data_IF_032797115763
#
_entry.id   IF_032797115763
#
_cell.length_a   1.000
_cell.length_b   1.000
_cell.length_c   1.000
_cell.angle_alpha   90.00
_cell.angle_beta   90.00
_cell.angle_gamma   90.00
#
_symmetry.space_group_name_H-M   'P 1'
#
loop_
_entity.id
_entity.type
_entity.pdbx_description
1 polymer ?
#
# COMPACT_ATOMS: atom_id res chain seq x y z
N UNK A 1 15.42 13.18 -13.75
CA UNK A 1 16.38 12.92 -12.39
C UNK A 1 17.57 12.83 -12.37
N UNK A 2 18.41 13.67 -11.70
CA UNK A 2 19.84 13.56 -12.10
C UNK A 2 20.18 12.59 -10.95
N UNK A 3 21.56 12.10 -12.03
CA UNK A 3 22.33 11.08 -11.39
C UNK A 3 23.01 11.32 -10.23
N UNK A 4 23.34 12.55 -10.33
CA UNK A 4 24.49 13.35 -9.31
C UNK A 4 23.52 13.93 -7.95
N UNK A 5 22.09 14.22 -8.01
CA UNK A 5 21.65 15.00 -6.74
C UNK A 5 20.15 14.13 -6.34
N UNK A 6 19.96 13.84 -5.18
CA UNK A 6 19.01 13.08 -4.43
C UNK A 6 17.81 14.36 -4.71
N UNK A 7 16.50 13.85 -5.42
CA UNK A 7 15.58 14.80 -5.22
C UNK A 7 14.71 15.41 -4.55
N UNK A 8 14.68 16.53 -3.98
CA UNK A 8 14.08 16.76 -2.84
C UNK A 8 12.86 16.40 -2.42
N UNK A 9 12.30 15.13 -1.35
CA UNK A 9 11.00 15.00 -1.04
C UNK A 9 9.82 16.55 -0.67
N UNK A 10 8.67 16.45 -1.47
CA UNK A 10 7.56 16.92 -1.31
C UNK A 10 7.35 16.72 -0.10
N UNK A 11 6.67 17.95 0.97
CA UNK A 11 5.68 17.49 2.11
C UNK A 11 4.40 17.60 1.67
N UNK A 12 3.81 16.36 2.25
CA UNK A 12 2.01 16.32 2.08
C UNK A 12 1.48 17.10 3.16
N UNK A 13 0.47 17.56 3.04
CA UNK A 13 -0.11 18.20 3.68
C UNK A 13 -1.49 17.13 4.29
N UNK A 14 -1.10 16.88 5.72
CA UNK A 14 -2.39 16.69 5.95
C UNK A 14 -3.70 16.18 6.25
N UNK A 15 -4.07 15.54 6.59
CA UNK A 15 -5.87 15.71 5.94
C UNK A 15 -6.48 16.42 6.98
N UNK A 16 -7.62 17.27 6.47
CA UNK A 16 -8.12 18.09 6.78
C UNK A 16 -9.39 17.58 7.80
N UNK A 17 -10.00 16.34 7.92
CA UNK A 17 -11.16 15.56 8.65
C UNK A 17 -10.93 14.85 9.35
N UNK A 18 -9.47 13.93 9.38
CA UNK A 18 -8.76 13.12 9.75
C UNK A 18 -6.73 13.85 10.33
N UNK A 19 -6.46 14.51 10.38
CA UNK A 19 -5.57 15.41 10.46
C UNK A 19 -4.57 14.32 10.43
N UNK A 20 -4.58 13.74 9.12
CA UNK A 20 -3.68 12.18 8.97
C UNK A 20 -3.02 12.42 8.01
N UNK A 21 -1.60 12.51 7.57
CA UNK A 21 -0.93 12.36 6.71
C UNK A 21 -0.90 10.75 5.72
N UNK A 22 -1.26 9.80 6.25
CA UNK A 22 -1.71 8.53 5.77
C UNK A 22 -2.67 8.71 5.12
N UNK A 23 -4.13 9.16 5.33
CA UNK A 23 -5.39 9.98 4.54
C UNK A 23 -5.00 10.52 3.58
N UNK A 24 -3.99 11.26 3.63
CA UNK A 24 -3.46 12.13 1.92
C UNK A 24 -2.96 11.32 1.12
N UNK A 25 -2.12 10.92 2.01
CA UNK A 25 -1.44 9.13 0.51
C UNK A 25 -2.12 8.67 0.33
N UNK A 26 -3.12 8.13 0.74
CA UNK A 26 -4.01 6.92 -0.33
C UNK A 26 -5.27 7.64 -0.59
N UNK A 27 -6.06 9.05 -0.32
CA UNK A 27 -6.40 9.94 -1.41
C UNK A 27 -5.62 10.18 -2.69
N UNK A 28 -4.49 10.55 -2.66
CA UNK A 28 -3.69 11.33 -3.67
C UNK A 28 -3.47 9.73 -4.68
N UNK A 29 -3.37 8.45 -3.70
CA UNK A 29 -3.80 7.23 -4.59
C UNK A 29 -4.71 6.53 -5.19
N UNK A 30 -5.62 7.06 -4.94
CA UNK A 30 -7.30 6.81 -5.33
C UNK A 30 -7.27 8.04 -6.57
N UNK A 31 -6.74 8.87 -7.12
CA UNK A 31 -6.98 10.15 -7.24
C UNK A 31 -6.91 9.26 -9.04
N UNK A 32 -7.55 10.22 -9.47
CA UNK A 32 -7.33 9.49 -11.11
C UNK A 32 -7.37 10.98 -11.55
N UNK A 33 -6.89 11.23 -12.72
CA UNK A 33 -7.17 12.33 -13.77
C UNK A 33 -7.57 13.46 -13.15
N UNK A 34 -6.93 14.03 -11.89
CA UNK A 34 -6.68 15.31 -11.40
C UNK A 34 -8.30 15.12 -10.80
N UNK A 35 -9.10 14.65 -10.43
CA UNK A 35 -10.22 14.40 -9.73
C UNK A 35 -9.75 14.55 -8.35
N UNK A 36 -9.70 15.60 -7.62
CA UNK A 36 -9.16 15.32 -5.95
C UNK A 36 -10.97 15.23 -5.23
N UNK A 37 -11.39 16.33 -5.33
CA UNK A 37 -12.82 15.80 -4.71
C UNK A 37 -13.41 14.53 -4.89
N UNK A 38 -13.63 13.85 -6.11
CA UNK A 38 -14.10 12.37 -6.01
C UNK A 38 -13.62 11.47 -5.85
N UNK A 39 -11.78 11.64 -5.36
CA UNK A 39 -11.33 10.63 -4.54
C UNK A 39 -11.28 10.82 -2.84
N UNK A 40 -11.63 11.92 -2.64
CA UNK A 40 -11.91 12.65 -1.31
C UNK A 40 -13.43 11.73 -0.87
N UNK A 41 -15.03 11.91 -1.67
CA UNK A 41 -15.34 11.46 -1.28
C UNK A 41 -15.90 10.18 -1.68
N UNK A 42 -14.91 9.35 -2.60
CA UNK A 42 -15.25 7.93 -2.34
C UNK A 42 -14.65 7.95 -0.92
N UNK A 43 -13.27 8.09 -0.68
CA UNK A 43 -12.34 7.61 0.75
C UNK A 43 -13.37 7.91 1.77
N UNK A 44 -13.80 9.24 2.11
CA UNK A 44 -14.91 9.35 3.37
C UNK A 44 -15.97 8.81 3.22
N UNK A 45 -16.33 8.13 2.12
CA UNK A 45 -18.43 7.63 2.02
C UNK A 45 -17.41 5.91 2.35
N UNK A 46 -16.27 5.68 1.88
CA UNK A 46 -15.65 4.04 2.35
C UNK A 46 -15.29 3.74 3.90
N UNK A 47 -14.59 5.20 4.32
CA UNK A 47 -14.52 4.71 5.77
C UNK A 47 -15.65 5.09 6.47
N UNK A 48 -16.88 5.45 6.47
CA UNK A 48 -18.26 5.48 6.92
C UNK A 48 -18.46 4.36 6.85
N UNK A 49 -18.34 3.43 5.70
CA UNK A 49 -19.15 2.12 5.80
C UNK A 49 -18.26 1.18 6.54
N UNK A 50 -17.01 1.43 6.28
CA UNK A 50 -16.06 0.26 7.61
C UNK A 50 -16.39 0.93 9.04
N UNK A 51 -16.08 1.75 9.61
CA UNK A 51 -17.49 2.28 11.11
C UNK A 51 -18.56 1.77 10.97
N UNK A 52 -19.49 1.61 10.33
CA UNK A 52 -20.44 0.73 10.19
C UNK A 52 -20.70 -0.77 10.39
N UNK A 53 -19.46 -1.13 9.70
CA UNK A 53 -19.33 -2.88 9.51
C UNK A 53 -18.89 -3.30 10.83
N UNK A 54 -17.59 -3.01 11.19
CA UNK A 54 -16.66 -3.06 12.37
C UNK A 54 -17.06 -2.22 13.44
N UNK A 55 -17.70 -1.33 13.52
CA UNK A 55 -18.27 -0.35 14.59
C UNK A 55 -16.91 -0.28 16.10
N UNK A 56 -16.19 0.50 15.17
CA UNK A 56 -14.95 0.28 15.54
C UNK A 56 -14.57 1.66 14.81
N UNK A 57 -13.56 2.75 15.68
CA UNK A 57 -12.65 4.08 14.58
C UNK A 57 -11.69 3.30 13.45
N UNK A 58 -12.24 4.10 12.57
CA UNK A 58 -12.48 3.66 11.34
C UNK A 58 -10.84 4.35 10.86
N UNK A 59 -10.42 4.63 11.25
CA UNK A 59 -9.13 5.49 11.21
C UNK A 59 -7.75 4.48 11.98
N UNK A 60 -8.33 3.77 12.97
CA UNK A 60 -7.70 2.62 13.52
C UNK A 60 -7.88 1.11 12.93
N UNK A 61 -8.97 1.22 12.52
CA UNK A 61 -9.12 0.04 10.98
C UNK A 61 -8.22 0.03 10.05
N UNK A 62 -7.76 1.52 9.54
CA UNK A 62 -7.45 1.83 8.73
C UNK A 62 -5.74 1.59 9.25
N UNK A 63 -5.18 1.79 10.17
CA UNK A 63 -3.69 1.87 10.37
C UNK A 63 -3.07 0.29 10.49
N UNK A 64 -4.21 -0.11 10.90
CA UNK A 64 -4.09 -1.31 11.26
C UNK A 64 -4.04 -2.38 10.28
N UNK A 65 -4.56 -2.41 8.94
CA UNK A 65 -5.10 -2.71 7.53
C UNK A 65 -3.66 -2.79 6.76
N UNK A 66 -3.21 -1.51 7.46
CA UNK A 66 -1.92 -0.93 5.90
C UNK A 66 -0.59 -1.29 7.19
N UNK A 67 -0.70 -1.38 8.25
CA UNK A 67 0.55 -2.91 9.19
C UNK A 67 0.20 -3.70 8.34
N UNK A 68 -0.90 -4.91 8.18
CA UNK A 68 -1.17 -5.58 7.70
C UNK A 68 -0.53 -6.18 6.45
N UNK A 69 -0.88 -4.66 5.61
CA UNK A 69 0.01 -5.25 3.95
C UNK A 69 1.18 -4.68 4.37
N UNK A 70 1.97 -4.26 4.89
CA UNK A 70 3.02 -3.63 4.67
C UNK A 70 4.04 -4.79 4.80
N UNK A 71 4.73 -5.04 3.25
CA UNK A 71 6.13 -6.07 3.30
C UNK A 71 7.41 -5.58 3.84
N UNK A 72 7.38 -6.40 5.01
CA UNK A 72 9.08 -6.05 5.23
C UNK A 72 10.33 -6.36 4.45
N UNK A 73 9.87 -7.21 4.12
CA UNK A 73 11.17 -7.55 2.40
C UNK A 73 10.52 -7.00 1.45
N UNK A 74 11.27 -6.82 0.44
CA UNK A 74 10.87 -6.84 -1.26
C UNK A 74 12.09 -7.36 -2.10
N UNK A 75 11.97 -7.95 -3.17
CA UNK A 75 12.61 -8.24 -4.07
C UNK A 75 13.08 -7.48 -5.28
N UNK A 76 14.36 -7.19 -5.59
CA UNK A 76 14.57 -6.33 -6.85
C UNK A 76 15.39 -7.61 -7.60
N UNK A 77 14.72 -7.30 -8.84
CA UNK A 77 16.36 -7.96 -9.74
C UNK A 77 17.41 -7.31 -9.76
N UNK A 78 18.78 -7.95 -10.07
CA UNK A 78 20.17 -7.15 -10.41
C UNK A 78 20.11 -8.44 -11.38
N UNK A 79 21.36 -8.26 -11.86
CA UNK A 79 22.20 -8.66 -13.25
C UNK A 79 23.68 -9.02 -12.28
N UNK A 80 24.02 -10.60 -12.59
CA UNK A 80 25.30 -10.91 -12.19
C UNK A 80 25.89 -11.41 -12.86
N UNK A 81 27.03 -11.72 -13.47
CA UNK A 81 27.74 -12.59 -14.26
C UNK A 81 26.39 -13.52 -15.62
N UNK A 82 26.04 -12.45 -16.27
CA UNK A 82 24.82 -12.65 -17.56
C UNK A 82 23.68 -13.22 -17.10
N UNK A 83 23.27 -13.76 -16.10
CA UNK A 83 21.97 -14.17 -15.63
C UNK A 83 20.94 -13.12 -14.29
N UNK A 84 19.66 -13.04 -14.14
CA UNK A 84 19.14 -11.62 -13.69
C UNK A 84 18.91 -12.74 -11.73
N UNK A 85 19.31 -12.38 -11.15
CA UNK A 85 18.72 -13.33 -9.65
C UNK A 85 17.71 -12.02 -8.77
N UNK A 86 17.20 -12.42 -8.52
CA UNK A 86 15.98 -11.49 -7.35
C UNK A 86 16.66 -11.87 -6.03
N UNK A 87 17.28 -10.15 -5.61
CA UNK A 87 17.67 -10.29 -4.52
C UNK A 87 16.89 -9.48 -3.03
N UNK A 88 16.92 -10.41 -2.16
CA UNK A 88 16.09 -10.04 -1.30
C UNK A 88 16.53 -8.88 -0.16
N UNK A 89 15.86 -7.53 -0.23
CA UNK A 89 16.21 -6.60 0.69
C UNK A 89 15.18 -6.16 1.16
N UNK A 90 15.65 -5.19 2.15
CA UNK A 90 14.86 -4.73 3.42
C UNK A 90 14.15 -3.55 2.73
N UNK A 91 12.75 -3.33 3.21
CA UNK A 91 12.07 -2.46 2.87
C UNK A 91 11.84 -1.34 4.09
N UNK A 92 12.42 0.13 3.69
CA UNK A 92 12.58 0.97 4.35
C UNK A 92 11.21 1.29 4.86
N UNK A 93 10.57 1.88 6.21
CA UNK A 93 9.27 2.52 6.48
C UNK A 93 8.83 3.08 5.75
N UNK A 94 9.18 4.26 5.17
CA UNK A 94 8.33 5.12 3.96
C UNK A 94 7.98 4.38 2.64
N UNK A 95 8.96 3.42 2.18
CA UNK A 95 9.10 2.68 1.15
C UNK A 95 7.60 1.80 1.43
N UNK A 96 7.82 0.64 2.75
CA UNK A 96 6.60 0.42 3.01
C UNK A 96 5.32 0.30 3.15
N UNK A 97 4.93 1.51 3.32
CA UNK A 97 3.56 2.38 3.60
C UNK A 97 3.07 2.39 1.90
N UNK A 98 3.90 3.17 1.05
CA UNK A 98 3.79 3.67 -0.16
C UNK A 98 3.38 2.15 -1.04
N UNK A 99 4.26 0.91 -0.51
CA UNK A 99 3.59 -0.05 -1.22
C UNK A 99 2.47 -0.60 -1.19
N UNK A 100 2.68 -0.51 0.27
CA UNK A 100 0.81 -1.06 1.14
C UNK A 100 -0.47 -0.51 0.45
N UNK A 101 -0.03 1.07 0.97
CA UNK A 101 -1.08 1.72 0.15
C UNK A 101 -1.39 1.41 -1.28
N UNK A 102 -0.37 1.32 -1.99
CA UNK A 102 -0.43 0.96 -3.62
C UNK A 102 -1.29 0.05 -3.74
N UNK A 103 -0.88 -1.20 -2.99
CA UNK A 103 -1.25 -2.84 -3.23
C UNK A 103 -2.68 -2.78 -2.59
N UNK A 104 -2.98 -1.49 -1.59
CA UNK A 104 -4.42 -1.63 -1.29
C UNK A 104 -5.61 -0.99 -2.23
N UNK A 105 -4.91 0.03 -2.67
CA UNK A 105 -6.16 1.07 -3.83
C UNK A 105 -5.56 0.25 -5.23
N UNK A 106 -4.84 -0.79 -5.43
CA UNK A 106 -4.82 -1.68 -6.98
C UNK A 106 -5.90 -2.97 -6.83
N UNK A 107 -5.89 -3.85 -5.25
CA UNK A 107 -6.28 -4.54 -5.12
C UNK A 107 -7.81 -4.01 -4.70
N UNK A 108 -8.60 -3.21 -4.14
CA UNK A 108 -9.43 -2.36 -4.30
C UNK A 108 -10.30 -2.41 -5.66
N UNK A 109 -9.55 -1.57 -6.36
CA UNK A 109 -9.32 -1.50 -8.13
C UNK A 109 -10.27 -2.86 -8.72
N UNK A 110 -9.44 -3.94 -8.64
CA UNK A 110 -9.30 -5.38 -9.16
C UNK A 110 -10.73 -5.93 -8.93
N UNK A 111 -10.72 -5.48 -7.74
CA UNK A 111 -11.95 -6.31 -6.76
C UNK A 111 -13.18 -6.44 -7.99
N UNK A 112 -14.25 -7.33 -7.62
CA UNK A 112 -15.45 -7.47 -8.79
C UNK A 112 -16.65 -6.48 -7.54
N UNK A 113 -17.41 -5.71 -8.59
CA UNK A 113 -18.49 -4.51 -7.75
C UNK A 113 -18.94 -3.69 -8.39
N UNK A 114 -19.70 -2.74 -8.53
CA UNK A 114 -20.01 -1.27 -9.37
C UNK A 114 -19.32 -0.21 -8.72
N UNK A 115 -19.64 -0.38 -7.17
CA UNK A 115 -19.49 0.96 -6.72
C UNK A 115 -17.73 1.41 -6.05
N UNK A 116 -16.71 1.58 -6.65
CA UNK A 116 -15.45 2.00 -5.84
C UNK A 116 -15.47 2.07 -4.28
N UNK A 117 -16.44 2.68 -3.82
CA UNK A 117 -16.61 2.82 -2.23
C UNK A 117 -16.71 1.47 -1.37
N UNK A 118 -17.74 0.56 -2.37
CA UNK A 118 -17.82 -0.76 -1.44
C UNK A 118 -16.71 -1.63 -1.73
N UNK A 119 -15.61 -1.52 -3.14
CA UNK A 119 -14.37 -2.17 -2.97
C UNK A 119 -13.86 -1.48 -2.13
N UNK A 120 -13.43 -0.29 -2.18
CA UNK A 120 -12.34 -0.07 -0.97
C UNK A 120 -12.67 -0.19 0.36
N UNK A 121 -13.85 -0.39 1.01
CA UNK A 121 -14.45 -0.29 2.63
C UNK A 121 -14.13 -2.22 2.44
N UNK A 122 -14.45 -2.85 1.50
CA UNK A 122 -14.42 -4.30 1.74
C UNK A 122 -12.79 -4.97 1.74
N UNK A 123 -11.60 -4.33 0.58
CA UNK A 123 -10.37 -4.89 1.12
C UNK A 123 -9.86 -3.74 2.08
N UNK A 124 -10.68 -3.06 2.83
CA UNK A 124 -9.58 -2.44 3.70
C UNK A 124 -10.24 -3.19 5.18
N UNK A 125 -11.36 -3.98 5.17
CA UNK A 125 -12.04 -4.60 5.74
C UNK A 125 -11.02 -6.12 6.45
N UNK A 126 -11.63 -6.55 4.93
CA UNK A 126 -10.76 -8.29 4.85
C UNK A 126 -8.77 -7.84 5.08
N UNK A 127 -8.52 -6.23 4.89
CA UNK A 127 -6.70 -6.54 4.97
C UNK A 127 -7.05 -6.17 6.46
N UNK A 128 -7.48 -5.65 7.09
CA UNK A 128 -7.89 -5.37 8.80
C UNK A 128 -8.10 -7.06 9.09
N UNK A 129 -8.66 -7.70 8.49
CA UNK A 129 -8.89 -9.31 9.03
C UNK A 129 -7.39 -10.40 8.55
N UNK A 130 -6.62 -9.64 7.93
CA UNK A 130 -5.30 -10.69 7.31
C UNK A 130 -5.99 -11.23 5.92
N UNK A 131 -7.13 -11.27 5.70
CA UNK A 131 -7.58 -11.09 4.40
C UNK A 131 -7.68 -10.68 3.40
N UNK A 132 -7.70 -10.80 2.28
CA UNK A 132 -8.06 -10.38 0.90
C UNK A 132 -6.85 -10.35 0.09
N UNK A 133 -6.73 -9.71 -1.55
CA UNK A 133 -5.56 -9.79 -1.98
C UNK A 133 -4.39 -9.13 -1.86
N UNK A 134 -4.88 -7.72 -1.34
CA UNK A 134 -3.42 -6.83 -1.09
C UNK A 134 -2.42 -7.86 0.12
N UNK A 135 -3.30 -8.90 1.36
CA UNK A 135 -2.54 -9.33 1.61
C UNK A 135 -1.88 -10.63 1.40
N UNK A 136 -2.47 -11.63 0.64
CA UNK A 136 -2.05 -12.23 -0.37
C UNK A 136 -0.64 -11.78 -1.26
N UNK A 137 -0.88 -10.68 -1.43
CA UNK A 137 0.56 -10.14 -2.19
C UNK A 137 1.52 -9.81 -1.65
N UNK A 138 1.52 -9.49 -0.46
CA UNK A 138 2.43 -9.10 0.59
C UNK A 138 3.16 -10.77 1.33
N UNK A 139 2.20 -11.82 1.26
CA UNK A 139 2.52 -13.15 1.38
C UNK A 139 3.24 -13.53 0.55
N UNK A 140 3.05 -13.37 -1.12
CA UNK A 140 4.12 -13.62 -2.22
C UNK A 140 5.30 -13.57 -2.50
N UNK A 141 4.89 -11.64 -2.03
CA UNK A 141 6.41 -10.65 -2.13
C UNK A 141 7.63 -11.54 -0.71
N UNK A 142 6.56 -12.14 0.27
CA UNK A 142 7.76 -12.22 1.44
C UNK A 142 8.20 -13.94 1.02
N UNK A 143 7.12 -14.80 0.52
CA UNK A 143 7.56 -16.28 0.16
C UNK A 143 8.50 -16.10 -0.83
N UNK A 144 8.82 -14.65 -1.82
CA UNK A 144 9.86 -14.73 -2.91
C UNK A 144 10.94 -14.59 -2.39
N UNK A 145 10.84 -13.63 -1.61
CA UNK A 145 11.89 -13.28 -0.59
C UNK A 145 12.72 -14.37 0.44
N UNK A 146 12.06 -15.15 1.11
CA UNK A 146 12.34 -16.23 1.14
C UNK A 146 13.24 -17.49 0.64
N UNK A 147 12.55 -17.60 -0.56
CA UNK A 147 13.10 -18.54 -1.41
C UNK A 147 14.27 -17.98 -1.93
N UNK A 148 15.27 -17.37 -1.87
CA UNK A 148 15.75 -16.60 -2.83
C UNK A 148 16.86 -15.91 -1.73
N UNK A 149 16.33 -16.36 -0.16
CA UNK A 149 17.27 -15.73 0.67
C UNK A 149 19.08 -16.21 0.37
N UNK A 150 19.69 -17.17 -0.09
CA UNK A 150 20.67 -17.07 -0.40
C UNK A 150 21.34 -15.96 -1.61
N UNK A 151 20.52 -15.43 -2.34
CA UNK A 151 21.05 -13.99 -3.22
C UNK A 151 21.35 -12.67 -1.97
N UNK A 152 21.12 -12.72 -1.15
CA UNK A 152 20.74 -11.69 -0.24
C UNK A 152 22.38 -11.16 -0.43
N UNK A 153 23.47 -11.74 -0.36
CA UNK A 153 25.10 -11.46 -0.31
C UNK A 153 24.79 -10.13 -1.41
N UNK A 154 24.02 -10.33 -2.53
CA UNK A 154 24.15 -9.64 -3.64
C UNK A 154 23.92 -8.27 -3.43
N UNK A 155 23.28 -7.94 -2.29
CA UNK A 155 22.50 -6.35 -1.94
C UNK A 155 23.06 -5.36 -2.48
N UNK A 156 24.78 -5.42 -2.61
CA UNK A 156 25.65 -3.87 -2.44
C UNK A 156 26.32 -4.48 -3.95
#
# INVERSE_FOLDING_TARGET
MSRRRQAKKRRIVPDAIYNSTLVSLIINKILKNGKKTVAQQIFYQAMKKVEESVQQDSLEVLRQAIVNITPRVEVKARRVGGSTYQVPLEVKAERGTSLAVRWLVRSARLRPGRKMVSKLSNEIIDAYNNTGTAIRKREETHKMAEANKAFANFRF
#
